data_IF_289614431170
#
_entry.id   IF_289614431170
#
_cell.length_a   1.000
_cell.length_b   1.000
_cell.length_c   1.000
_cell.angle_alpha   90.00
_cell.angle_beta   90.00
_cell.angle_gamma   90.00
#
_symmetry.space_group_name_H-M   'P 1'
#
loop_
_entity.id
_entity.type
_entity.pdbx_description
1 polymer ?
#
# COMPACT_ATOMS: atom_id res chain seq x y z
N UNK A 1 -15.65 -21.18 -13.25
CA UNK A 1 -14.22 -20.44 -13.25
C UNK A 1 -14.49 -18.64 -13.52
N UNK A 2 -14.00 -17.78 -12.48
CA UNK A 2 -14.49 -16.60 -12.55
C UNK A 2 -13.42 -16.05 -13.54
N UNK A 3 -14.03 -15.41 -14.55
CA UNK A 3 -13.35 -14.38 -15.58
C UNK A 3 -13.27 -13.36 -14.75
N UNK A 4 -11.93 -13.42 -14.70
CA UNK A 4 -11.41 -11.52 -14.36
C UNK A 4 -11.09 -10.65 -15.86
N UNK A 5 -11.94 -9.13 -15.11
CA UNK A 5 -11.96 -8.13 -16.07
C UNK A 5 -10.62 -7.55 -16.28
N UNK A 6 -10.40 -7.01 -17.51
CA UNK A 6 -9.10 -6.24 -17.34
C UNK A 6 -9.01 -4.83 -16.22
N UNK A 7 -9.57 -4.74 -15.92
CA UNK A 7 -9.53 -3.43 -14.83
C UNK A 7 -9.07 -4.46 -13.36
N UNK A 8 -9.94 -5.57 -13.05
CA UNK A 8 -9.61 -6.27 -11.90
C UNK A 8 -7.95 -6.73 -11.77
N UNK A 9 -7.62 -7.06 -13.11
CA UNK A 9 -6.42 -7.49 -13.81
C UNK A 9 -5.27 -6.31 -12.91
N UNK A 10 -5.80 -5.36 -13.65
CA UNK A 10 -4.76 -4.00 -13.64
C UNK A 10 -5.15 -3.60 -12.51
N UNK A 11 -6.18 -3.38 -11.54
CA UNK A 11 -6.08 -3.35 -9.70
C UNK A 11 -4.96 -4.61 -9.37
N UNK A 12 -5.76 -5.53 -9.54
CA UNK A 12 -4.33 -6.32 -8.91
C UNK A 12 -3.02 -6.25 -9.42
N UNK A 13 -2.45 -5.91 -10.28
CA UNK A 13 -0.86 -5.64 -10.92
C UNK A 13 -1.04 -4.32 -9.80
N UNK A 14 -1.50 -3.58 -9.95
CA UNK A 14 -1.10 -2.36 -9.21
C UNK A 14 -0.79 -2.58 -7.65
N UNK A 15 -1.46 -3.56 -6.86
CA UNK A 15 -1.54 -3.91 -5.93
C UNK A 15 -0.31 -5.03 -5.37
N UNK A 16 -0.02 -5.57 -6.37
CA UNK A 16 1.35 -6.38 -6.42
C UNK A 16 2.43 -5.28 -6.44
N UNK A 17 2.42 -4.43 -7.18
CA UNK A 17 3.29 -3.09 -7.44
C UNK A 17 3.73 -2.61 -6.22
N UNK A 18 2.89 -1.70 -5.39
CA UNK A 18 2.71 -1.47 -4.59
C UNK A 18 3.60 -1.92 -3.37
N UNK A 19 2.71 -3.46 -3.29
CA UNK A 19 3.59 -4.29 -2.30
C UNK A 19 4.88 -4.50 -2.24
N UNK A 20 5.48 -5.01 -3.47
CA UNK A 20 6.93 -4.95 -3.86
C UNK A 20 7.39 -3.50 -3.08
N UNK A 21 6.98 -2.34 -3.99
CA UNK A 21 7.53 -0.99 -3.44
C UNK A 21 7.61 -0.91 -1.94
N UNK A 22 6.93 -1.48 -1.30
CA UNK A 22 6.57 -0.82 -0.11
C UNK A 22 8.08 -1.74 0.64
N UNK A 23 7.58 -3.51 0.65
CA UNK A 23 8.90 -3.81 0.18
C UNK A 23 10.53 -3.52 0.69
N UNK A 24 10.95 -3.26 -0.70
CA UNK A 24 12.07 -2.57 -1.42
C UNK A 24 12.71 -1.04 -0.52
N UNK A 25 11.44 -0.41 -0.66
CA UNK A 25 11.66 0.52 -0.42
C UNK A 25 11.61 1.44 1.25
N UNK A 26 10.50 0.48 1.99
CA UNK A 26 10.46 0.69 3.35
C UNK A 26 10.75 0.03 4.34
N UNK A 27 10.59 -1.47 4.17
CA UNK A 27 10.40 -2.31 4.81
C UNK A 27 11.88 -3.02 5.08
N UNK A 28 12.96 -3.30 4.22
CA UNK A 28 14.00 -3.90 3.92
C UNK A 28 15.38 -2.66 4.64
N UNK A 29 14.54 -1.40 4.11
CA UNK A 29 16.12 -0.21 5.26
C UNK A 29 15.57 -0.22 6.44
N UNK A 30 14.35 -0.12 6.66
CA UNK A 30 13.78 -0.19 7.93
C UNK A 30 14.13 -1.42 9.19
N UNK A 31 14.68 -2.53 8.44
CA UNK A 31 14.96 -4.02 8.68
C UNK A 31 16.06 -4.17 9.08
N UNK A 32 17.20 -3.68 8.03
CA UNK A 32 18.51 -3.04 8.27
C UNK A 32 19.43 -1.92 9.24
N UNK A 33 18.22 -1.15 9.48
CA UNK A 33 18.96 -0.39 10.30
C UNK A 33 19.09 -0.70 11.84
N UNK A 34 18.77 -1.88 12.27
CA UNK A 34 18.63 -2.38 13.91
C UNK A 34 19.81 -3.37 13.67
N UNK A 35 20.30 -3.90 15.04
CA UNK A 35 21.55 -4.66 15.49
C UNK A 35 20.51 -6.17 15.75
N UNK A 36 19.39 -5.47 16.66
CA UNK A 36 19.14 -6.45 17.57
C UNK A 36 17.44 -7.18 16.90
N UNK A 37 17.02 -8.16 16.87
CA UNK A 37 16.18 -8.82 16.22
C UNK A 37 14.56 -8.04 17.06
N UNK A 38 14.72 -7.80 18.21
CA UNK A 38 13.50 -7.18 18.79
C UNK A 38 13.22 -5.30 18.27
N UNK A 39 14.32 -4.66 17.94
CA UNK A 39 14.41 -3.70 17.55
C UNK A 39 13.59 -4.02 15.80
N UNK A 40 14.09 -4.71 14.92
CA UNK A 40 13.97 -5.14 13.81
C UNK A 40 12.27 -5.11 13.97
N UNK A 41 12.04 -6.39 14.36
CA UNK A 41 10.67 -6.85 14.29
C UNK A 41 9.52 -5.55 14.94
N UNK A 42 10.03 -4.64 15.71
CA UNK A 42 9.25 -3.38 16.50
C UNK A 42 9.30 -2.28 14.99
N UNK A 43 10.28 -1.69 14.02
CA UNK A 43 10.53 -1.14 13.28
C UNK A 43 9.56 -1.34 12.37
N UNK A 44 9.61 -3.30 11.59
CA UNK A 44 8.73 -4.07 10.96
C UNK A 44 7.25 -3.82 11.18
N UNK A 45 6.88 -3.73 12.24
CA UNK A 45 5.40 -3.44 12.44
C UNK A 45 5.23 -2.15 12.60
N UNK A 46 6.35 -0.84 12.85
CA UNK A 46 5.75 0.85 12.70
C UNK A 46 5.74 1.07 11.08
N UNK A 47 6.94 0.11 10.52
CA UNK A 47 6.16 -0.20 8.95
C UNK A 47 5.01 0.21 8.22
N UNK A 48 4.26 -0.84 8.99
CA UNK A 48 3.31 -1.45 8.54
C UNK A 48 2.28 0.09 8.58
N UNK A 49 2.52 1.07 9.91
CA UNK A 49 1.79 1.69 9.83
C UNK A 49 1.91 2.56 8.58
N UNK A 50 3.05 3.05 8.15
CA UNK A 50 3.48 3.69 6.66
C UNK A 50 2.61 2.74 5.39
N UNK A 51 2.33 1.53 5.59
CA UNK A 51 1.74 1.40 4.35
C UNK A 51 0.02 1.60 4.76
N UNK A 52 -0.35 1.41 5.91
CA UNK A 52 -1.82 1.75 5.96
C UNK A 52 -2.05 2.94 5.76
N UNK A 53 -1.18 3.92 6.22
CA UNK A 53 -1.46 5.38 5.56
C UNK A 53 -1.43 5.36 4.40
N UNK A 54 -0.71 5.34 3.39
CA UNK A 54 -0.58 4.98 2.44
C UNK A 54 -1.60 4.85 1.64
N UNK A 55 -2.26 3.42 1.75
CA UNK A 55 -3.55 3.03 1.44
C UNK A 55 -4.36 3.51 1.92
N UNK A 56 -4.69 4.30 2.92
CA UNK A 56 -5.52 5.32 3.78
C UNK A 56 -6.25 6.55 2.57
N UNK A 57 -4.46 7.51 2.59
CA UNK A 57 -4.29 8.24 1.71
C UNK A 57 -5.06 7.72 0.25
N UNK A 58 -4.45 6.71 -0.21
CA UNK A 58 -5.06 6.77 -1.56
C UNK A 58 -6.16 5.96 -2.07
N UNK A 59 -7.00 5.57 -0.86
CA UNK A 59 -8.32 5.30 -1.20
C UNK A 59 -9.09 6.83 -0.41
N UNK A 60 -8.85 7.30 0.27
CA UNK A 60 -9.36 8.52 0.64
C UNK A 60 -9.76 9.95 -0.20
N UNK A 61 -8.59 9.71 -1.26
CA UNK A 61 -7.95 10.25 -2.42
C UNK A 61 -8.86 9.91 -3.83
N UNK A 62 -9.03 8.46 -4.25
CA UNK A 62 -9.57 7.71 -4.53
C UNK A 62 -11.67 7.89 -4.66
N UNK A 63 -11.62 7.67 -3.51
CA UNK A 63 -13.27 7.72 -3.31
C UNK A 63 -13.66 9.35 -3.29
N UNK A 64 -12.86 10.05 -2.66
CA UNK A 64 -13.20 11.58 -3.01
C UNK A 64 -13.34 11.91 -4.01
N UNK A 65 -12.49 11.79 -5.03
CA UNK A 65 -12.50 11.87 -6.15
C UNK A 65 -13.59 11.50 -7.43
N UNK A 66 -13.92 10.28 -6.36
CA UNK A 66 -15.16 9.30 -7.67
C UNK A 66 -16.44 10.49 -6.57
N UNK A 67 -16.55 10.68 -5.47
CA UNK A 67 -17.80 11.44 -5.11
C UNK A 67 -17.94 13.03 -5.44
N UNK A 68 -16.80 13.86 -5.95
CA UNK A 68 -16.61 15.08 -6.53
C UNK A 68 -17.58 14.75 -8.21
N UNK A 69 -16.94 13.99 -8.38
CA UNK A 69 -17.47 13.41 -10.10
C UNK A 69 -18.67 13.08 -10.38
N UNK A 70 -19.40 12.72 -8.77
CA UNK A 70 -20.58 11.88 -9.50
C UNK A 70 -21.66 13.57 -8.78
N UNK A 71 -21.04 14.45 -7.92
CA UNK A 71 -21.56 15.45 -7.56
C UNK A 71 -21.34 16.12 -8.54
N UNK A 72 -20.92 15.78 -10.00
CA UNK A 72 -21.08 17.20 -11.11
C UNK A 72 -20.11 18.34 -11.13
N UNK A 73 -19.09 17.63 -10.13
CA UNK A 73 -17.53 18.79 -10.19
C UNK A 73 -16.68 18.97 -11.27
#
# INVERSE_FOLDING_TARGET
>A
MSQLSSTQLALGAAGVVTFVAYSVFIFVPAWNSYGRLWEKVAAGFLSLFILATLVGIGVGIGVGGLYLWIQGA
#
